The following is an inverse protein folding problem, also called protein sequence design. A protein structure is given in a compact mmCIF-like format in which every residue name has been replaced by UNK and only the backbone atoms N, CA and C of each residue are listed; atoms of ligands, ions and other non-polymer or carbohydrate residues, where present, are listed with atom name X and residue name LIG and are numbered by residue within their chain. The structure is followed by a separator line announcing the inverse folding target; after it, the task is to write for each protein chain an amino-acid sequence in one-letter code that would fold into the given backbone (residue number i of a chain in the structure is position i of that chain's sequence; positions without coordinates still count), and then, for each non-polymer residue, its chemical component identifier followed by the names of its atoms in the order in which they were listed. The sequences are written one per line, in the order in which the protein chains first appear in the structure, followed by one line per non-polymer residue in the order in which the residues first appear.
data_IF_021393840727
#
_entry.id   IF_021393840727
#
_cell.length_a   1.000
_cell.length_b   1.000
_cell.length_c   1.000
_cell.angle_alpha   90.00
_cell.angle_beta   90.00
_cell.angle_gamma   90.00
#
_symmetry.space_group_name_H-M   'P 1'
#
loop_
_entity.id
_entity.type
_entity.pdbx_description
1 polymer ?
#
# COMPACT_ATOMS: atom_id res chain seq x y z
N UNK A 1 3.72 -15.40 1.06
CA UNK A 1 3.00 -15.63 2.22
C UNK A 1 3.25 -14.21 3.06
N UNK A 2 2.11 -13.06 3.39
CA UNK A 2 2.55 -11.82 3.65
C UNK A 2 1.59 -11.86 4.87
N UNK A 3 2.21 -10.95 6.15
CA UNK A 3 1.06 -10.81 7.40
C UNK A 3 0.50 -9.47 7.30
N UNK A 4 -0.70 -9.37 7.52
CA UNK A 4 -1.57 -8.54 7.64
C UNK A 4 -1.91 -7.74 9.01
N UNK A 5 -1.77 -6.54 8.96
CA UNK A 5 -1.39 -5.34 10.28
C UNK A 5 -2.85 -4.46 10.09
N UNK A 6 -3.22 -4.19 11.09
CA UNK A 6 -3.99 -2.80 11.55
C UNK A 6 -3.38 -1.79 11.76
N UNK A 7 -3.59 -0.83 10.65
CA UNK A 7 -2.96 0.44 10.94
C UNK A 7 -3.84 1.61 10.34
N UNK A 8 -4.41 2.44 11.22
CA UNK A 8 -4.88 3.51 11.34
C UNK A 8 -4.74 4.70 11.81
N UNK A 9 -4.92 5.98 10.95
CA UNK A 9 -4.43 6.99 11.27
C UNK A 9 -5.23 7.59 12.29
N UNK A 10 -6.68 7.62 12.95
CA UNK A 10 -7.54 7.77 14.15
C UNK A 10 -7.50 6.11 14.97
N UNK A 11 -6.35 6.47 15.88
CA UNK A 11 -6.18 4.69 16.26
C UNK A 11 -7.17 5.09 17.58
N UNK A 12 -8.45 3.79 17.69
CA UNK A 12 -9.11 3.37 18.47
C UNK A 12 -8.99 2.41 18.64
N UNK A 13 -9.20 1.71 20.10
CA UNK A 13 -8.95 0.35 20.46
C UNK A 13 -10.12 -0.55 19.88
N UNK A 14 -11.30 -0.06 19.88
CA UNK A 14 -12.33 -0.82 19.47
C UNK A 14 -12.83 -1.10 17.97
N UNK A 15 -12.55 0.06 17.32
CA UNK A 15 -12.41 0.31 15.83
C UNK A 15 -11.10 -0.72 15.72
N UNK A 16 -10.37 -1.02 16.23
CA UNK A 16 -8.68 -1.73 15.65
C UNK A 16 -8.66 -3.44 15.87
N UNK A 17 -10.40 -3.74 17.03
CA UNK A 17 -10.44 -4.93 17.50
C UNK A 17 -11.46 -5.28 16.34
N UNK A 18 -12.81 -4.19 15.79
CA UNK A 18 -14.00 -4.60 14.81
C UNK A 18 -13.35 -5.10 13.59
N UNK A 19 -11.91 -4.29 13.11
CA UNK A 19 -11.44 -4.63 11.87
C UNK A 19 -10.79 -5.62 11.97
N UNK A 20 -10.30 -6.28 13.20
CA UNK A 20 -9.49 -7.60 13.29
C UNK A 20 -10.53 -8.51 13.33
N UNK A 21 -11.99 -8.78 13.67
CA UNK A 21 -12.98 -9.06 13.89
C UNK A 21 -13.57 -9.66 12.04
N UNK A 22 -13.39 -8.56 11.71
CA UNK A 22 -13.66 -8.90 9.99
C UNK A 22 -12.54 -9.55 9.29
N UNK A 23 -11.43 -9.17 9.68
CA UNK A 23 -10.24 -9.70 9.11
C UNK A 23 -10.64 -11.50 9.45
N UNK A 24 -10.77 -11.49 10.61
CA UNK A 24 -10.82 -13.23 10.79
C UNK A 24 -12.15 -13.77 10.34
N UNK A 25 -13.27 -12.91 10.21
CA UNK A 25 -14.57 -13.79 9.77
C UNK A 25 -14.19 -14.33 8.24
N UNK A 26 -12.75 -13.57 7.76
CA UNK A 26 -12.71 -13.56 6.75
C UNK A 26 -11.36 -14.51 6.29
N UNK A 27 -11.24 -15.41 7.53
CA UNK A 27 -10.25 -16.76 7.99
C UNK A 27 -8.73 -15.93 7.92
N UNK A 28 -8.16 -14.82 7.68
CA UNK A 28 -7.55 -14.09 8.30
C UNK A 28 -6.75 -14.98 9.43
N UNK A 29 -5.44 -15.65 9.38
CA UNK A 29 -5.11 -16.50 10.70
C UNK A 29 -4.41 -15.69 12.08
N UNK A 30 -3.98 -14.70 11.38
CA UNK A 30 -2.71 -13.68 12.84
C UNK A 30 -3.34 -12.54 11.88
N UNK A 31 -3.52 -11.30 12.81
CA UNK A 31 -4.22 -10.06 12.42
C UNK A 31 -2.64 -9.37 13.73
N UNK A 32 -1.95 -8.41 13.16
CA UNK A 32 -1.10 -8.04 13.78
C UNK A 32 -1.72 -6.16 14.12
N UNK A 33 -1.21 -5.27 14.53
CA UNK A 33 -1.48 -4.08 15.13
C UNK A 33 -2.66 -3.97 16.51
N UNK A 34 -2.93 -4.68 16.70
CA UNK A 34 -4.47 -4.38 17.94
C UNK A 34 -3.89 -4.44 18.83
N UNK A 35 -3.92 -3.27 19.48
CA UNK A 35 -4.06 -2.87 21.00
C UNK A 35 -2.82 -2.44 21.72
N UNK A 36 -2.02 -3.74 22.96
CA UNK A 36 -0.80 -3.25 23.34
C UNK A 36 0.13 -4.17 22.18
N UNK A 37 -0.36 -4.85 20.60
CA UNK A 37 0.67 -5.57 19.89
C UNK A 37 1.58 -4.01 19.10
N UNK A 38 0.77 -3.04 18.91
CA UNK A 38 1.48 -2.29 18.53
C UNK A 38 2.56 -1.10 18.86
N UNK A 39 3.48 -1.79 19.81
CA UNK A 39 4.06 -1.46 20.77
C UNK A 39 5.72 -0.05 20.07
N UNK A 40 5.85 -0.69 18.88
CA UNK A 40 7.10 0.41 17.65
C UNK A 40 6.36 1.42 17.32
N UNK A 41 7.60 2.18 17.14
CA UNK A 41 6.54 3.84 16.47
C UNK A 41 7.94 3.76 15.37
N UNK A 42 7.00 4.18 14.42
CA UNK A 42 7.95 5.26 13.37
C UNK A 42 8.24 6.72 14.01
N UNK A 43 9.66 6.64 13.43
CA UNK A 43 10.40 7.87 14.20
C UNK A 43 9.91 9.28 13.41
N UNK A 44 9.69 9.10 12.27
CA UNK A 44 9.46 10.25 11.85
C UNK A 44 7.70 10.92 11.92
N UNK A 45 7.11 10.25 12.40
CA UNK A 45 5.50 10.34 12.73
C UNK A 45 5.00 10.89 13.92
N UNK A 46 4.59 11.89 14.11
CA UNK A 46 3.92 12.89 15.15
C UNK A 46 2.71 11.67 15.45
N UNK A 47 2.30 11.94 16.70
CA UNK A 47 0.58 10.66 17.10
C UNK A 47 0.83 9.37 17.35
N UNK A 48 -0.35 9.01 17.84
CA UNK A 48 -1.18 8.00 17.78
C UNK A 48 -0.77 6.83 16.34
N UNK A 49 -1.09 7.70 15.49
CA UNK A 49 -1.18 6.86 13.91
C UNK A 49 1.03 6.25 13.66
N UNK A 50 1.73 7.02 14.55
CA UNK A 50 2.93 6.25 14.13
C UNK A 50 3.30 4.89 15.05
N UNK A 51 2.25 4.23 15.48
CA UNK A 51 2.22 3.04 16.24
C UNK A 51 2.06 2.00 14.91
N UNK A 52 2.99 0.81 15.18
CA UNK A 52 3.35 -0.19 14.69
C UNK A 52 3.56 -1.65 14.92
N UNK A 53 3.55 -2.83 14.37
CA UNK A 53 3.95 -4.31 15.58
C UNK A 53 5.28 -4.03 15.31
N UNK A 54 5.90 -4.58 16.74
CA UNK A 54 7.40 -5.36 16.31
C UNK A 54 7.76 -6.59 15.61
N UNK A 55 6.56 -7.14 15.19
CA UNK A 55 6.28 -8.27 14.11
C UNK A 55 5.91 -8.11 12.86
N UNK A 56 5.72 -6.64 12.28
CA UNK A 56 4.86 -6.15 11.37
C UNK A 56 5.40 -5.27 10.51
N UNK A 57 4.92 -4.21 9.91
CA UNK A 57 5.54 -3.19 9.36
C UNK A 57 6.90 -2.81 9.85
N UNK A 58 7.06 -2.92 11.10
CA UNK A 58 8.69 -2.33 11.84
C UNK A 58 9.54 -3.41 11.24
N UNK A 59 9.57 -4.57 11.09
CA UNK A 59 10.83 -5.59 10.69
C UNK A 59 10.48 -5.62 9.33
N UNK A 60 9.60 -5.13 8.79
CA UNK A 60 8.69 -5.32 6.99
C UNK A 60 9.95 -4.87 5.90
N UNK A 61 10.65 -5.78 5.06
CA UNK A 61 11.16 -4.82 3.84
C UNK A 61 10.65 -4.25 3.10
N UNK A 62 9.36 -4.74 2.34
CA UNK A 62 8.01 -4.50 1.79
C UNK A 62 6.95 -4.53 2.41
N UNK A 63 6.47 -3.14 2.16
CA UNK A 63 4.94 -2.81 2.75
C UNK A 63 3.91 -2.44 1.06
N UNK A 64 2.68 -3.08 1.93
CA UNK A 64 1.31 -2.78 0.47
C UNK A 64 0.64 -2.14 1.77
N UNK A 65 0.54 -0.71 1.07
CA UNK A 65 -0.65 0.23 1.44
C UNK A 65 -2.27 0.56 0.63
N UNK A 66 -2.51 0.47 1.31
CA UNK A 66 -4.41 0.89 0.65
C UNK A 66 -4.95 2.31 1.36
N UNK A 67 -4.93 3.07 -0.14
CA UNK A 67 -5.98 4.64 1.09
C UNK A 67 -5.19 5.24 2.29
N UNK A 68 -3.83 5.23 2.04
CA UNK A 68 -2.55 6.06 3.10
C UNK A 68 -2.33 6.86 3.14
N UNK A 69 -2.03 8.04 4.29
CA UNK A 69 -1.68 8.92 4.74
C UNK A 69 0.04 9.06 4.27
N UNK A 70 0.19 10.46 3.18
CA UNK A 70 1.16 10.48 2.84
C UNK A 70 2.52 10.73 3.99
N UNK A 71 2.57 11.62 4.78
CA UNK A 71 3.67 11.80 5.86
C UNK A 71 4.26 9.97 6.17
N UNK A 72 3.21 9.35 6.36
CA UNK A 72 3.93 7.90 6.69
C UNK A 72 4.32 6.89 5.56
N UNK A 73 3.67 7.23 4.72
CA UNK A 73 4.19 6.83 3.25
C UNK A 73 5.80 6.63 2.95
N UNK A 74 5.42 8.63 3.33
CA UNK A 74 7.21 9.08 3.13
C UNK A 74 8.30 8.40 4.60
N UNK A 75 7.72 8.26 5.63
CA UNK A 75 8.48 7.65 6.41
C UNK A 75 9.06 6.49 6.31
N UNK A 76 8.32 5.69 5.93
CA UNK A 76 8.09 4.12 6.09
C UNK A 76 9.09 4.48 4.58
N UNK A 77 9.23 4.62 3.53
CA UNK A 77 10.40 5.00 2.76
C UNK A 77 11.74 5.43 3.23
N UNK A 78 11.77 6.81 4.22
CA UNK A 78 12.82 7.04 4.53
C UNK A 78 13.63 6.21 5.43
N UNK A 79 13.02 5.08 6.29
CA UNK A 79 13.20 4.04 6.90
C UNK A 79 13.47 2.80 6.10
N UNK A 80 14.12 2.94 5.08
CA UNK A 80 14.68 2.11 3.67
C UNK A 80 13.33 1.09 3.71
N UNK A 81 12.13 0.99 3.16
CA UNK A 81 11.24 0.10 3.23
C UNK A 81 11.19 0.24 1.92
N UNK A 82 10.76 -0.49 1.16
CA UNK A 82 9.82 -0.75 -0.03
C UNK A 82 8.56 -0.39 0.23
N UNK A 83 7.56 0.49 -0.49
CA UNK A 83 6.09 0.78 0.16
C UNK A 83 5.82 0.49 -1.54
N UNK A 84 4.33 0.16 -1.69
CA UNK A 84 3.96 -0.69 -2.87
C UNK A 84 2.47 0.14 -2.14
N UNK A 85 2.02 1.45 -3.29
CA UNK A 85 0.63 1.97 -2.39
C UNK A 85 -0.51 1.97 -3.59
N UNK A 86 -1.55 1.51 -3.26
CA UNK A 86 -2.88 1.29 -4.03
C UNK A 86 -3.36 2.85 -3.69
N UNK A 87 -3.56 3.40 -4.63
CA UNK A 87 -4.14 5.35 -4.57
C UNK A 87 -5.13 5.42 -5.66
N UNK A 88 -5.61 6.30 -6.15
CA UNK A 88 -6.35 6.65 -7.13
C UNK A 88 -6.17 7.75 -7.79
N UNK A 89 -5.21 8.78 -6.82
CA UNK A 89 -4.68 10.52 -6.95
C UNK A 89 -3.31 10.13 -7.32
N UNK A 90 -3.12 9.65 -8.55
CA UNK A 90 -1.56 9.93 -9.14
C UNK A 90 -0.53 11.17 -8.59
N UNK A 91 -1.54 12.50 -8.08
CA UNK A 91 -0.46 13.03 -7.53
C UNK A 91 -0.65 13.06 -6.35
N UNK A 92 -1.43 12.36 -5.32
CA UNK A 92 -1.09 12.41 -3.94
C UNK A 92 0.18 12.68 -3.30
N UNK A 93 0.49 12.98 -2.17
CA UNK A 93 1.79 12.55 -1.53
C UNK A 93 2.19 11.25 -1.54
N UNK A 94 1.44 10.32 -1.12
CA UNK A 94 1.68 9.13 -1.20
C UNK A 94 2.35 8.49 -2.25
N UNK A 95 1.65 8.45 -3.47
CA UNK A 95 1.53 8.03 -4.84
C UNK A 95 3.07 8.27 -5.07
N UNK A 96 3.24 9.88 -4.84
CA UNK A 96 4.44 10.35 -5.43
C UNK A 96 6.06 9.75 -4.72
N UNK A 97 5.46 9.43 -2.96
CA UNK A 97 6.32 8.94 -2.25
C UNK A 97 6.65 7.38 -2.14
N UNK A 98 5.40 7.03 -2.58
CA UNK A 98 5.47 5.35 -2.66
C UNK A 98 6.62 5.01 -3.87
N UNK A 99 7.26 3.64 -3.36
CA UNK A 99 8.16 2.62 -4.19
C UNK A 99 7.27 2.95 -5.49
N UNK A 100 6.56 1.77 -5.77
CA UNK A 100 5.67 1.33 -6.24
C UNK A 100 4.41 1.88 -6.21
N UNK A 101 3.32 2.71 -7.18
CA UNK A 101 2.03 3.42 -7.33
C UNK A 101 1.04 2.54 -7.91
N UNK A 102 0.05 1.67 -7.41
CA UNK A 102 -0.93 1.46 -8.21
C UNK A 102 -2.25 2.02 -8.68
N UNK A 103 -2.05 3.19 -9.21
CA UNK A 103 -3.26 3.85 -9.77
C UNK A 103 -4.51 3.18 -10.13
N UNK A 104 -5.13 2.80 -8.92
CA UNK A 104 -6.25 1.71 -9.29
C UNK A 104 -7.27 1.76 -8.35
N UNK A 105 -8.78 1.65 -7.84
CA UNK A 105 -9.59 1.25 -7.14
C UNK A 105 -8.89 0.17 -6.05
N UNK A 106 -8.86 0.16 -4.87
CA UNK A 106 -8.42 -1.02 -4.22
C UNK A 106 -9.15 -2.46 -4.64
N UNK A 107 -11.05 -1.98 -4.83
CA UNK A 107 -11.91 -2.98 -4.82
C UNK A 107 -11.37 -3.94 -6.16
N UNK A 108 -10.71 -3.22 -7.16
CA UNK A 108 -10.22 -3.47 -8.69
C UNK A 108 -8.97 -4.17 -8.32
N UNK A 109 -8.44 -3.67 -8.05
CA UNK A 109 -6.48 -3.83 -7.60
C UNK A 109 -5.88 -5.19 -6.74
N UNK A 110 -6.97 -5.30 -5.71
CA UNK A 110 -6.96 -6.51 -4.95
C UNK A 110 -7.56 -8.18 -5.32
N UNK A 111 -8.13 -7.91 -5.94
CA UNK A 111 -8.53 -8.93 -7.20
C UNK A 111 -7.43 -9.63 -8.04
N UNK A 112 -7.41 -8.51 -8.96
CA UNK A 112 -6.04 -8.43 -9.56
C UNK A 112 -4.62 -8.97 -9.18
N UNK A 113 -4.40 -8.49 -8.08
CA UNK A 113 -2.81 -8.61 -7.48
C UNK A 113 -2.74 -9.83 -7.11
N UNK A 114 -3.86 -10.98 -6.79
CA UNK A 114 -3.85 -12.01 -5.94
C UNK A 114 -4.10 -12.97 -6.99
N UNK A 115 -4.63 -12.95 -8.37
CA UNK A 115 -4.33 -13.33 -10.02
C UNK A 115 -2.97 -13.52 -10.19
N UNK A 116 -2.32 -11.91 -10.03
CA UNK A 116 -1.27 -11.77 -10.60
C UNK A 116 0.17 -12.78 -9.83
N UNK A 117 -0.09 -12.56 -8.48
CA UNK A 117 0.78 -13.00 -7.64
C UNK A 117 0.59 -14.53 -8.06
N UNK A 118 -0.70 -15.17 -8.04
CA UNK A 118 -0.64 -16.75 -8.45
C UNK A 118 0.24 -17.21 -9.89
N UNK A 119 -0.13 -16.12 -10.74
CA UNK A 119 0.81 -16.68 -12.09
C UNK A 119 2.04 -16.87 -12.24
N UNK A 120 2.49 -15.15 -11.29
CA UNK A 120 3.97 -14.98 -11.44
C UNK A 120 4.68 -15.69 -10.30
N UNK A 121 4.24 -16.39 -9.46
CA UNK A 121 4.81 -17.67 -8.63
C UNK A 121 5.47 -19.05 -9.20
N UNK A 122 4.85 -18.74 -10.39
CA UNK A 122 5.34 -19.72 -11.34
C UNK A 122 6.51 -19.71 -12.32
N UNK A 123 6.90 -18.46 -12.09
CA UNK A 123 8.31 -18.14 -12.82
C UNK A 123 9.36 -18.25 -12.27
N UNK A 124 10.63 -18.31 -12.83
CA UNK A 124 11.65 -18.46 -11.61
C UNK A 124 12.16 -16.63 -10.94
N UNK A 125 12.82 -16.93 -10.08
CA UNK A 125 13.14 -15.36 -10.04
C UNK A 125 13.91 -14.27 -10.80
N UNK A 126 15.22 -15.39 -11.51
CA UNK A 126 15.75 -14.53 -12.63
C UNK A 126 14.82 -13.70 -13.42
N UNK A 127 13.14 -14.03 -13.64
CA UNK A 127 12.46 -13.54 -14.77
C UNK A 127 11.63 -12.53 -13.94
N UNK A 128 11.37 -12.93 -12.48
CA UNK A 128 10.59 -11.54 -11.15
C UNK A 128 11.72 -10.50 -11.14
N UNK A 129 12.85 -10.52 -11.19
CA UNK A 129 13.58 -9.93 -10.60
C UNK A 129 13.78 -8.84 -12.11
N UNK A 130 13.88 -9.86 -13.03
CA UNK A 130 14.07 -8.62 -14.56
C UNK A 130 12.38 -7.76 -14.42
N UNK A 131 11.41 -8.44 -14.55
CA UNK A 131 10.44 -7.44 -13.91
C UNK A 131 10.42 -6.35 -13.08
N UNK A 132 10.50 -6.48 -11.82
CA UNK A 132 11.29 -5.74 -11.04
C UNK A 132 11.88 -4.53 -11.13
N UNK A 133 13.15 -5.00 -11.99
CA UNK A 133 14.87 -4.11 -12.27
C UNK A 133 14.09 -2.87 -13.44
N UNK A 134 13.35 -3.39 -14.27
CA UNK A 134 12.14 -2.57 -15.37
C UNK A 134 11.08 -1.72 -15.03
N UNK A 135 10.98 -1.59 -13.62
CA UNK A 135 9.80 -1.11 -12.94
C UNK A 135 10.17 0.65 -12.93
N UNK A 136 9.85 1.87 -13.04
CA UNK A 136 9.55 2.97 -13.04
C UNK A 136 8.69 3.29 -12.47
N UNK A 137 8.35 3.78 -11.46
CA UNK A 137 7.40 4.12 -10.59
C UNK A 137 6.83 5.79 -10.93
N UNK A 138 7.62 6.70 -11.75
CA UNK A 138 7.81 7.77 -12.30
C UNK A 138 6.92 7.83 -13.83
N UNK A 139 7.51 7.32 -14.49
CA UNK A 139 7.17 6.91 -15.67
C UNK A 139 5.64 6.25 -15.54
N UNK A 140 5.36 5.45 -14.16
CA UNK A 140 3.49 5.08 -14.50
C UNK A 140 2.86 6.05 -14.08
N UNK A 141 3.27 6.94 -13.14
CA UNK A 141 2.22 8.02 -12.63
C UNK A 141 2.34 8.89 -13.62
N UNK A 142 3.21 9.17 -14.70
CA UNK A 142 3.21 9.77 -15.90
C UNK A 142 1.95 9.55 -16.72
N UNK A 143 1.75 7.79 -16.86
CA UNK A 143 1.15 7.62 -18.22
C UNK A 143 -0.53 7.66 -17.75
N UNK A 144 -0.17 7.62 -16.00
CA UNK A 144 -1.73 7.91 -15.65
C UNK A 144 -1.93 9.24 -15.56
N UNK A 145 -1.22 10.24 -15.23
CA UNK A 145 -1.66 11.77 -15.77
C UNK A 145 -1.70 12.22 -17.07
N UNK A 146 -1.02 11.54 -17.95
CA UNK A 146 -1.87 11.62 -19.57
C UNK A 146 -2.91 10.94 -19.91
N UNK A 147 -2.54 9.91 -19.20
CA UNK A 147 -4.31 9.01 -19.91
C UNK A 147 -5.56 9.98 -19.18
N UNK A 148 -5.65 10.87 -17.85
CA UNK A 148 -6.11 11.91 -17.28
C UNK A 148 -6.72 12.95 -18.47
N UNK A 149 -5.49 13.53 -18.75
CA UNK A 149 -5.07 14.59 -19.45
C UNK A 149 -5.78 14.40 -20.84
N UNK A 150 -5.66 13.28 -21.88
CA UNK A 150 -5.90 12.29 -22.85
C UNK A 150 -7.91 12.19 -22.91
N UNK A 151 -8.16 11.75 -21.49
CA UNK A 151 -9.52 11.68 -21.36
C UNK A 151 -10.36 12.46 -21.32
N UNK A 152 -10.10 14.39 -20.67
CA UNK A 152 -10.88 15.13 -20.28
C UNK A 152 -10.83 16.35 -21.52
N UNK A 153 -9.66 15.53 -22.53
CA UNK A 153 -10.10 16.41 -23.87
C UNK A 153 -10.92 15.48 -24.98
N UNK A 154 -11.19 14.32 -24.46
CA UNK A 154 -12.16 13.93 -25.60
C UNK A 154 -13.74 14.41 -24.68
N UNK A 155 -13.79 14.29 -23.58
CA UNK A 155 -15.05 14.68 -23.03
C UNK A 155 -15.04 16.49 -23.11
N UNK A 156 -14.44 17.05 -23.63
CA UNK A 156 -14.65 18.48 -23.62
C UNK A 156 -15.07 18.68 -25.21
N UNK A 157 -14.78 17.41 -26.16
CA UNK A 157 -15.36 17.39 -27.48
C UNK A 157 -16.76 17.06 -27.35
N UNK A 158 -17.55 16.68 -26.40
CA UNK A 158 -18.63 15.99 -26.40
C UNK A 158 -19.71 16.60 -25.34
N UNK A 159 -19.11 17.80 -24.95
CA UNK A 159 -20.01 18.98 -24.49
C UNK A 159 -20.16 20.11 -25.38
#
# INVERSE_FOLDING_TARGET
NARIEVNLFYRNQDREKAIAEVLYKANAKKVLGVGEDASMTIPELFSQRRRVSPQGIYIADVVLLGLEDGDRTQALVNMGKKVIAIDLNPLSRTSLSATITIVDNITRALPKLVQKAKELKKLREEELMKIVSQYNNKEILREAMKFMADRLNQLSLSL
#
